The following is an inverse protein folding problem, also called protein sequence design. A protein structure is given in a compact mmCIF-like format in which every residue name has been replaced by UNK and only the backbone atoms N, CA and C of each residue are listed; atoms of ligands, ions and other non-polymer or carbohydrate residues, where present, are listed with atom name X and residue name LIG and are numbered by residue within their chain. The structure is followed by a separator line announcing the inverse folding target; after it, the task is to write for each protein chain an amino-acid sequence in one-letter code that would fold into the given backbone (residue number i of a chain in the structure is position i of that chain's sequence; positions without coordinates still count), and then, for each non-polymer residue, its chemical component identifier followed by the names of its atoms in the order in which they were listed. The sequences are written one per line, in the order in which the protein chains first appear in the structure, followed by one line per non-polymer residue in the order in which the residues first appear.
data_IF_544374525668
#
_entry.id   IF_544374525668
#
_cell.length_a   1.000
_cell.length_b   1.000
_cell.length_c   1.000
_cell.angle_alpha   90.00
_cell.angle_beta   90.00
_cell.angle_gamma   90.00
#
_symmetry.space_group_name_H-M   'P 1'
#
loop_
_entity.id
_entity.type
_entity.pdbx_description
1 polymer ?
#
# COMPACT_ATOMS: atom_id res chain seq x y z
N UNK A 1 -55.83 -13.29 -1.90
CA UNK A 1 -55.76 -11.86 -1.29
C UNK A 1 -54.11 -11.93 -0.43
N UNK A 2 -53.32 -12.54 -1.93
CA UNK A 2 -52.38 -11.12 -1.71
C UNK A 2 -50.92 -10.97 -1.00
N UNK A 3 -49.82 -10.58 -0.71
CA UNK A 3 -48.55 -11.09 -1.50
C UNK A 3 -47.65 -11.41 -0.96
N UNK A 4 -46.55 -12.23 -0.95
CA UNK A 4 -44.74 -11.83 -1.09
C UNK A 4 -44.13 -10.96 0.18
N UNK A 5 -43.24 -11.27 0.57
CA UNK A 5 -41.95 -10.21 0.64
C UNK A 5 -41.29 -11.31 1.83
N UNK A 6 -39.83 -11.49 0.97
CA UNK A 6 -38.80 -12.28 1.77
C UNK A 6 -37.59 -11.33 0.77
N UNK A 7 -37.31 -10.93 2.39
CA UNK A 7 -35.84 -9.99 2.52
C UNK A 7 -34.57 -10.50 3.10
N UNK A 8 -34.14 -12.10 2.48
CA UNK A 8 -32.47 -11.81 2.31
C UNK A 8 -31.37 -10.85 3.28
N UNK A 9 -31.32 -10.22 3.87
CA UNK A 9 -30.41 -9.09 4.06
C UNK A 9 -28.85 -9.88 3.79
N UNK A 10 -28.66 -10.52 2.42
CA UNK A 10 -27.49 -10.32 2.05
C UNK A 10 -26.65 -8.78 1.68
N UNK A 11 -25.52 -8.73 3.03
CA UNK A 11 -24.17 -8.45 2.63
C UNK A 11 -22.71 -8.69 2.47
N UNK A 12 -22.95 -9.43 2.16
CA UNK A 12 -21.75 -10.29 1.83
C UNK A 12 -20.61 -9.39 1.01
N UNK A 13 -19.86 -8.21 1.75
CA UNK A 13 -18.90 -7.74 0.93
C UNK A 13 -17.52 -7.26 2.25
N UNK A 14 -17.14 -8.43 3.21
CA UNK A 14 -15.98 -8.23 3.30
C UNK A 14 -15.56 -9.38 4.06
N UNK A 15 -15.11 -10.56 2.93
CA UNK A 15 -14.49 -11.75 2.69
C UNK A 15 -13.58 -11.39 1.75
N UNK A 16 -12.82 -11.18 1.49
CA UNK A 16 -11.69 -11.78 0.40
C UNK A 16 -10.46 -11.00 0.60
N UNK A 17 -9.27 -10.95 1.95
CA UNK A 17 -8.10 -10.83 1.66
C UNK A 17 -7.48 -11.67 2.88
N UNK A 18 -7.81 -12.82 2.74
CA UNK A 18 -7.00 -14.30 4.06
C UNK A 18 -6.13 -15.15 3.77
N UNK A 19 -5.73 -14.59 2.29
CA UNK A 19 -4.55 -15.96 2.11
C UNK A 19 -3.84 -16.09 1.22
N UNK A 20 -3.16 -14.88 0.59
CA UNK A 20 -1.76 -14.99 0.29
C UNK A 20 -1.49 -12.53 0.86
N UNK A 21 -0.75 -12.87 1.78
CA UNK A 21 -0.50 -11.31 2.12
C UNK A 21 0.75 -10.35 0.75
N UNK A 22 -0.13 -10.33 -0.31
CA UNK A 22 0.67 -9.52 -0.79
C UNK A 22 0.95 -7.94 -1.24
N UNK A 23 0.55 -7.56 -0.02
CA UNK A 23 0.25 -6.16 0.47
C UNK A 23 0.30 -6.59 2.01
N UNK A 24 1.57 -5.48 2.67
CA UNK A 24 2.13 -5.62 4.15
C UNK A 24 0.74 -4.57 4.37
N UNK A 25 0.30 -4.85 5.49
CA UNK A 25 -0.26 -3.32 6.27
C UNK A 25 0.41 -3.41 7.37
N UNK A 26 0.99 -1.83 7.41
CA UNK A 26 1.32 -1.65 8.61
C UNK A 26 0.45 -0.68 9.02
N UNK A 27 0.89 -0.59 10.60
CA UNK A 27 0.60 0.95 11.36
C UNK A 27 1.92 1.57 12.25
N UNK A 28 1.54 2.86 13.23
CA UNK A 28 2.68 3.53 13.43
C UNK A 28 3.44 2.60 14.48
N UNK A 29 3.06 1.04 15.15
CA UNK A 29 3.93 0.39 16.29
C UNK A 29 4.49 -0.58 15.41
N UNK A 30 3.79 -1.23 14.06
CA UNK A 30 5.07 -2.11 12.72
C UNK A 30 5.56 -1.56 12.05
N UNK A 31 5.66 -0.04 11.35
CA UNK A 31 6.17 0.93 10.80
C UNK A 31 7.55 0.10 10.36
N UNK A 32 8.42 0.60 12.00
CA UNK A 32 9.63 0.81 11.98
C UNK A 32 10.02 -0.47 11.48
N UNK A 33 9.53 -0.75 11.84
CA UNK A 33 10.38 -2.75 11.68
C UNK A 33 10.30 -2.96 10.30
N UNK A 34 8.87 -3.09 9.54
CA UNK A 34 8.14 -3.40 8.47
C UNK A 34 9.38 -2.92 7.65
N UNK A 35 9.98 -1.57 7.30
CA UNK A 35 10.80 -0.99 6.57
C UNK A 35 11.93 -0.90 6.62
N UNK A 36 12.43 -1.41 7.84
CA UNK A 36 14.31 -1.77 8.56
C UNK A 36 14.65 -2.34 7.84
N UNK A 37 14.53 -3.10 6.71
CA UNK A 37 15.75 -3.69 5.40
C UNK A 37 15.04 -4.36 4.26
N UNK A 38 15.79 -3.87 3.05
CA UNK A 38 15.19 -3.13 1.88
C UNK A 38 15.03 -2.81 1.25
N UNK A 39 13.98 -2.83 0.47
CA UNK A 39 13.19 -1.59 -0.37
C UNK A 39 11.91 -2.19 0.47
N UNK A 40 11.10 -0.56 0.24
CA UNK A 40 9.78 -0.57 0.87
C UNK A 40 9.32 0.34 0.38
N UNK A 41 8.50 -0.03 -0.11
CA UNK A 41 7.36 1.03 -1.15
C UNK A 41 6.14 1.13 -0.45
N UNK A 42 6.01 2.37 0.24
CA UNK A 42 4.56 1.77 1.05
C UNK A 42 3.23 3.42 -0.17
N UNK A 43 2.33 2.94 0.48
CA UNK A 43 1.02 3.83 0.00
C UNK A 43 0.86 3.97 1.35
N UNK A 44 0.59 5.43 1.56
CA UNK A 44 -0.99 6.18 2.39
C UNK A 44 -1.69 6.62 2.02
N UNK A 45 -2.50 6.12 2.77
CA UNK A 45 -4.12 6.32 2.07
C UNK A 45 -5.08 6.32 3.16
N UNK A 46 -6.62 7.06 2.78
CA UNK A 46 -7.84 7.04 3.49
C UNK A 46 -8.77 6.05 2.76
N UNK A 47 -9.58 5.48 3.40
CA UNK A 47 -10.58 4.20 2.66
C UNK A 47 -11.49 5.01 1.97
N UNK A 48 -11.95 6.13 2.24
CA UNK A 48 -12.97 7.10 1.18
C UNK A 48 -12.43 8.10 0.34
N UNK A 49 -11.09 8.02 0.01
CA UNK A 49 -10.69 8.46 -0.69
C UNK A 49 -10.72 7.80 -2.30
N UNK A 50 -11.55 8.74 -3.20
CA UNK A 50 -11.65 7.93 -4.57
C UNK A 50 -10.38 7.78 -5.48
N UNK A 51 -9.22 8.33 -5.42
CA UNK A 51 -7.85 8.58 -6.12
C UNK A 51 -7.18 6.88 -5.32
N UNK A 52 -7.51 6.86 -3.62
CA UNK A 52 -6.80 5.35 -3.55
C UNK A 52 -7.49 4.13 -3.93
N UNK A 53 -8.84 4.14 -4.19
CA UNK A 53 -9.84 2.84 -4.41
C UNK A 53 -9.69 3.14 -5.72
N UNK A 54 -9.21 3.51 -6.31
CA UNK A 54 -8.32 3.27 -8.07
C UNK A 54 -7.47 2.73 -8.50
N UNK A 55 -6.43 3.19 -7.15
CA UNK A 55 -4.83 2.60 -7.13
C UNK A 55 -5.08 1.40 -6.21
N UNK A 56 -6.11 0.87 -5.55
CA UNK A 56 -5.96 0.17 -4.73
C UNK A 56 -6.30 -1.77 -5.28
N UNK A 57 -6.57 -1.72 -6.43
CA UNK A 57 -5.95 -3.04 -7.56
C UNK A 57 -4.59 -3.22 -7.92
N UNK A 58 -4.39 -2.07 -8.57
CA UNK A 58 -2.94 -1.78 -9.31
C UNK A 58 -2.27 -1.99 -7.71
N UNK A 59 -2.34 -1.79 -6.52
CA UNK A 59 -1.04 -2.12 -5.51
C UNK A 59 -1.58 -3.47 -5.16
N UNK A 60 -2.10 -3.92 -5.47
CA UNK A 60 -2.27 -5.29 -5.02
C UNK A 60 -1.72 -6.02 -5.90
N UNK A 61 -1.46 -5.95 -7.39
CA UNK A 61 -0.98 -6.27 -8.30
C UNK A 61 0.47 -5.92 -8.17
N UNK A 62 1.27 -4.63 -8.15
CA UNK A 62 2.38 -4.58 -7.76
C UNK A 62 2.61 -5.35 -6.90
N UNK A 63 1.76 -5.47 -5.65
CA UNK A 63 2.75 -6.89 -4.53
C UNK A 63 2.75 -7.72 -5.40
N UNK A 64 1.85 -8.36 -5.83
CA UNK A 64 1.97 -9.80 -6.48
C UNK A 64 3.47 -9.76 -7.46
N UNK A 65 3.63 -8.95 -8.07
CA UNK A 65 4.78 -8.86 -8.91
C UNK A 65 6.47 -9.17 -8.20
N UNK A 66 6.24 -8.25 -6.62
CA UNK A 66 7.27 -8.52 -5.67
C UNK A 66 7.33 -9.57 -4.95
N UNK A 67 6.29 -10.41 -5.00
CA UNK A 67 6.03 -11.32 -3.64
C UNK A 67 7.15 -12.59 -3.84
N UNK A 68 8.10 -12.59 -4.83
CA UNK A 68 9.37 -13.71 -4.99
C UNK A 68 10.13 -12.97 -4.66
N UNK A 69 10.19 -11.32 -4.66
CA UNK A 69 11.62 -10.70 -4.13
C UNK A 69 11.91 -10.86 -2.60
N UNK A 70 11.75 -11.20 -1.96
CA UNK A 70 12.42 -10.94 -0.26
C UNK A 70 13.26 -9.48 0.20
N UNK A 71 13.69 -9.21 -1.06
CA UNK A 71 14.52 -7.79 -0.56
C UNK A 71 13.23 -7.17 -1.18
N UNK A 72 12.14 -6.63 -1.47
CA UNK A 72 11.27 -5.72 -2.05
C UNK A 72 10.07 -5.86 -0.80
N UNK A 73 8.97 -5.06 -0.43
CA UNK A 73 8.11 -4.80 0.31
C UNK A 73 7.17 -4.02 -0.54
N UNK A 74 6.07 -3.80 -0.53
CA UNK A 74 4.55 -4.04 -1.19
C UNK A 74 4.21 -3.33 0.00
N UNK A 75 3.92 -2.42 0.79
CA UNK A 75 2.85 -1.63 1.96
C UNK A 75 2.01 -0.82 1.84
N UNK A 76 1.09 -0.87 2.68
CA UNK A 76 0.17 0.26 3.19
C UNK A 76 -0.39 0.60 4.64
N UNK A 77 -0.37 1.94 4.65
CA UNK A 77 -0.91 2.55 6.41
C UNK A 77 -2.13 3.23 5.55
N UNK A 78 -3.07 3.04 6.64
CA UNK A 78 -4.04 3.64 6.65
C UNK A 78 -4.13 4.79 7.62
N UNK A 79 -3.80 5.95 7.28
CA UNK A 79 -4.01 7.38 7.97
C UNK A 79 -5.20 7.45 8.65
N UNK A 80 -6.08 6.62 8.55
CA UNK A 80 -7.18 7.71 9.36
C UNK A 80 -7.35 6.61 10.57
N UNK A 81 -6.73 5.51 10.81
CA UNK A 81 -6.57 4.62 12.05
C UNK A 81 -6.05 5.35 13.21
N UNK A 82 -6.53 5.34 14.07
CA UNK A 82 -6.06 6.51 15.58
C UNK A 82 -4.38 5.96 15.70
N UNK A 83 -4.45 4.61 15.60
CA UNK A 83 -2.80 3.81 15.74
C UNK A 83 -1.88 4.27 14.34
N UNK A 84 -2.03 5.69 13.88
CA UNK A 84 -1.65 5.31 11.96
C UNK A 84 -1.29 6.94 12.13
N UNK A 85 -2.15 7.55 12.97
CA UNK A 85 -2.28 9.01 12.50
C UNK A 85 -0.73 9.96 13.06
N UNK A 86 -0.40 9.34 13.49
CA UNK A 86 0.87 10.23 14.14
C UNK A 86 1.67 10.24 13.43
N UNK A 87 2.22 8.54 12.87
CA UNK A 87 3.06 8.41 12.05
C UNK A 87 2.90 8.55 10.47
N UNK A 88 1.43 9.52 10.37
CA UNK A 88 0.88 9.74 8.90
C UNK A 88 1.70 11.12 9.13
N UNK A 89 1.45 11.82 10.21
CA UNK A 89 2.26 13.29 10.28
C UNK A 89 3.76 13.18 10.37
N UNK A 90 4.07 12.26 10.93
CA UNK A 90 5.71 12.70 11.05
C UNK A 90 6.24 12.31 9.69
N UNK A 91 5.81 11.11 9.03
CA UNK A 91 5.73 11.30 7.37
C UNK A 91 5.50 12.12 6.53
N UNK A 92 4.83 13.33 6.78
CA UNK A 92 4.93 14.18 5.72
C UNK A 92 3.56 14.07 4.85
N UNK A 93 2.40 13.73 5.33
CA UNK A 93 1.25 12.63 4.86
C UNK A 93 0.36 14.24 4.43
N UNK A 94 0.22 15.13 4.00
CA UNK A 94 -0.49 16.28 3.40
C UNK A 94 -1.58 15.85 2.54
N UNK A 95 -1.75 14.80 2.15
CA UNK A 95 -2.32 14.43 0.96
C UNK A 95 -2.60 12.78 0.60
N UNK A 96 -3.92 12.46 -0.23
CA UNK A 96 -4.05 10.61 -0.57
C UNK A 96 -4.16 10.94 -2.15
N UNK A 97 -4.18 9.52 -2.55
CA UNK A 97 -2.59 8.53 -1.87
C UNK A 97 -1.34 9.35 -1.95
N UNK A 98 -0.40 9.21 -1.07
CA UNK A 98 0.90 9.36 -1.14
C UNK A 98 2.38 8.32 -0.77
N UNK A 99 2.86 7.87 -1.46
CA UNK A 99 3.78 7.14 -2.16
C UNK A 99 5.08 7.38 -1.34
N UNK A 100 5.42 6.62 -0.72
CA UNK A 100 7.14 6.95 -0.34
C UNK A 100 7.47 5.23 -0.66
N UNK A 101 9.25 5.46 -0.49
CA UNK A 101 9.59 4.38 -1.22
C UNK A 101 10.98 4.25 0.14
N UNK A 102 11.44 3.70 0.64
CA UNK A 102 12.19 3.74 1.82
C UNK A 102 13.33 2.27 1.51
N UNK A 103 14.57 2.56 2.18
CA UNK A 103 15.72 1.94 1.89
C UNK A 103 16.07 1.80 2.78
N UNK A 104 16.18 0.27 3.86
CA UNK A 104 17.00 0.23 5.34
C UNK A 104 16.29 1.24 6.57
N UNK A 105 14.94 1.42 6.03
CA UNK A 105 14.40 2.30 7.15
C UNK A 105 14.38 3.49 7.18
N UNK A 106 15.19 4.07 5.94
CA UNK A 106 14.80 5.77 5.24
C UNK A 106 14.05 5.90 4.45
N UNK A 107 13.39 7.20 4.46
CA UNK A 107 12.67 7.84 3.24
C UNK A 107 13.46 8.47 2.54
N UNK A 108 13.93 7.84 1.20
CA UNK A 108 14.97 7.93 -0.26
C UNK A 108 14.19 8.34 -1.28
N UNK A 109 12.93 8.65 -1.09
CA UNK A 109 12.44 9.23 -2.73
C UNK A 109 10.59 9.03 -2.23
N UNK A 110 10.07 9.89 -2.62
CA UNK A 110 8.64 10.43 -2.85
C UNK A 110 8.23 10.03 -4.67
N UNK A 111 7.31 9.17 -4.80
CA UNK A 111 6.61 8.90 -6.35
C UNK A 111 5.27 9.69 -7.07
N UNK A 112 5.70 10.76 -7.73
CA UNK A 112 4.89 11.49 -8.11
C UNK A 112 4.20 11.10 -9.34
N UNK A 113 4.99 10.10 -10.07
CA UNK A 113 4.52 9.68 -11.39
C UNK A 113 2.93 8.84 -11.36
N UNK A 114 2.92 8.72 -12.85
CA UNK A 114 1.65 7.65 -13.44
C UNK A 114 1.43 6.39 -12.43
N UNK A 115 0.07 6.25 -11.98
CA UNK A 115 -0.57 5.60 -10.75
C UNK A 115 -0.91 4.35 -11.52
N UNK A 116 -0.01 3.75 -12.77
CA UNK A 116 -0.39 2.43 -13.58
C UNK A 116 1.03 1.27 -13.01
N UNK A 117 0.59 0.30 -13.19
CA UNK A 117 1.64 -0.98 -12.71
C UNK A 117 3.08 -1.39 -13.59
N UNK A 118 2.74 -0.43 -14.49
CA UNK A 118 4.10 -0.54 -15.04
C UNK A 118 4.86 0.44 -14.45
N UNK A 119 5.24 1.65 -14.64
CA UNK A 119 5.14 3.15 -14.00
C UNK A 119 5.87 2.32 -12.66
N UNK A 120 4.93 1.91 -11.81
CA UNK A 120 5.08 1.73 -10.45
C UNK A 120 6.16 0.91 -10.03
N UNK A 121 5.94 -0.60 -11.33
CA UNK A 121 6.83 -1.72 -11.43
C UNK A 121 8.20 -1.60 -11.98
N UNK A 122 8.40 -0.26 -12.57
CA UNK A 122 9.45 0.31 -13.10
C UNK A 122 10.39 1.14 -12.05
N UNK A 123 9.26 2.08 -11.23
CA UNK A 123 10.09 2.96 -10.09
C UNK A 123 10.82 2.44 -9.35
N UNK A 124 10.19 0.25 -8.90
CA UNK A 124 10.34 0.20 -7.60
C UNK A 124 11.99 -0.60 -8.36
N UNK A 125 12.04 -0.69 -9.37
CA UNK A 125 13.13 -1.47 -10.28
C UNK A 125 14.47 -0.39 -10.40
N UNK A 126 14.41 0.58 -10.40
CA UNK A 126 15.39 1.42 -10.38
C UNK A 126 15.64 1.64 -8.66
N UNK A 127 15.33 1.21 -7.99
CA UNK A 127 15.80 1.05 -6.85
C UNK A 127 16.04 0.08 -6.36
N UNK A 128 16.64 -1.01 -7.15
CA UNK A 128 16.80 -2.58 -6.55
C UNK A 128 18.24 -2.54 -7.35
N UNK A 129 18.46 -1.81 -7.85
CA UNK A 129 20.07 -2.07 -9.07
C UNK A 129 20.81 -1.61 -8.15
N UNK A 130 22.11 -2.11 -8.20
CA UNK A 130 22.82 -1.07 -7.48
C UNK A 130 23.34 -0.39 -8.79
N UNK A 131 23.48 1.06 -8.28
CA UNK A 131 23.97 2.16 -9.12
C UNK A 131 25.39 1.67 -8.95
N UNK A 132 25.92 0.97 -9.56
CA UNK A 132 27.65 0.31 -9.90
C UNK A 132 27.95 2.16 -10.69
N UNK A 133 27.98 2.61 -9.94
CA UNK A 133 28.87 3.96 -10.61
C UNK A 133 30.42 4.20 -10.51
N UNK A 134 30.40 3.95 -12.00
CA UNK A 134 31.79 3.75 -12.22
C UNK A 134 32.90 4.82 -11.69
#
# INVERSE_FOLDING_TARGET
MLEKGNDQANTKTENLDSTTHTVLSLTGESFKHGIENGISFVKFFAPWCGHCKRLAPIWKDLGKKFLTNDNVKIAKVDCTLDVSKELCNEQEVDGFPTLYLYRDGLKVSEYNGARNLDDLTEFVLNYIQPHDEL
#
